data_IF_710269177118
#
_entry.id   IF_710269177118
#
_cell.length_a   1.000
_cell.length_b   1.000
_cell.length_c   1.000
_cell.angle_alpha   90.00
_cell.angle_beta   90.00
_cell.angle_gamma   90.00
#
_symmetry.space_group_name_H-M   'P 1'
#
loop_
_entity.id
_entity.type
_entity.pdbx_description
1 polymer ?
#
# COMPACT_ATOMS: atom_id res chain seq x y z
N UNK A 1 56.82 -2.22 -19.29
CA UNK A 1 56.41 -0.80 -19.45
C UNK A 1 55.12 -0.69 -19.12
N UNK A 2 54.86 0.43 -17.97
CA UNK A 2 53.82 0.12 -16.77
C UNK A 2 52.03 0.38 -17.35
N UNK A 3 50.94 -0.15 -17.37
CA UNK A 3 50.08 0.80 -16.61
C UNK A 3 48.72 -0.33 -16.51
N UNK A 4 48.44 -0.50 -15.39
CA UNK A 4 47.41 0.09 -14.69
C UNK A 4 46.10 0.22 -15.07
N UNK A 5 45.17 -0.84 -14.47
CA UNK A 5 44.05 -0.56 -14.20
C UNK A 5 42.93 0.77 -14.18
N UNK A 6 42.01 0.87 -14.40
CA UNK A 6 40.52 1.80 -14.10
C UNK A 6 39.25 1.15 -15.17
N UNK A 7 38.59 0.59 -13.88
CA UNK A 7 37.51 0.54 -13.89
C UNK A 7 36.59 1.86 -13.93
N UNK A 8 35.55 2.08 -14.10
CA UNK A 8 34.71 3.34 -13.86
C UNK A 8 33.74 3.61 -14.79
N UNK A 9 32.34 3.67 -14.71
CA UNK A 9 31.41 4.24 -15.00
C UNK A 9 30.63 3.73 -16.76
N UNK A 10 30.40 3.00 -16.04
CA UNK A 10 28.81 2.52 -17.24
C UNK A 10 27.54 3.37 -16.27
N UNK A 11 27.05 4.29 -17.31
CA UNK A 11 26.16 5.64 -16.51
C UNK A 11 26.02 6.70 -17.62
N UNK A 12 25.22 6.87 -18.08
CA UNK A 12 24.61 8.00 -19.06
C UNK A 12 24.32 7.57 -20.40
N UNK A 13 23.60 6.73 -20.33
CA UNK A 13 22.95 6.75 -21.60
C UNK A 13 21.33 6.97 -21.24
N UNK A 14 20.88 7.98 -21.77
CA UNK A 14 19.96 8.59 -22.65
C UNK A 14 19.85 10.14 -22.53
N UNK A 15 20.64 10.74 -23.31
CA UNK A 15 20.56 12.16 -23.47
C UNK A 15 20.06 12.38 -25.33
N UNK A 16 18.98 12.59 -25.80
CA UNK A 16 19.16 13.79 -26.29
C UNK A 16 19.18 13.44 -28.05
N UNK A 17 18.28 12.70 -28.28
CA UNK A 17 17.84 13.42 -30.11
C UNK A 17 16.48 13.60 -30.10
N UNK A 18 16.17 14.76 -30.55
CA UNK A 18 14.79 15.28 -30.55
C UNK A 18 15.40 16.58 -31.59
N UNK A 19 14.97 16.73 -32.89
CA UNK A 19 15.07 17.33 -34.02
C UNK A 19 15.53 16.74 -35.18
N UNK A 20 14.88 17.34 -36.46
CA UNK A 20 14.52 17.22 -37.27
C UNK A 20 13.43 16.51 -38.31
N UNK A 21 12.50 16.47 -38.16
CA UNK A 21 11.97 16.44 -39.66
C UNK A 21 11.10 17.73 -40.13
N UNK A 22 10.80 18.17 -41.42
CA UNK A 22 10.51 19.33 -41.63
C UNK A 22 9.29 20.07 -42.49
N UNK A 23 8.60 20.93 -41.40
CA UNK A 23 7.32 21.81 -41.55
C UNK A 23 7.38 21.84 -42.61
N UNK A 24 5.61 21.10 -43.46
CA UNK A 24 5.26 21.36 -44.54
C UNK A 24 4.03 22.00 -44.37
N UNK A 25 3.60 23.02 -44.62
CA UNK A 25 2.81 24.44 -44.79
C UNK A 25 1.95 23.53 -45.93
N UNK A 26 0.94 23.21 -45.64
CA UNK A 26 -0.44 22.78 -46.45
C UNK A 26 -1.50 24.00 -46.69
N UNK A 27 -1.51 24.99 -47.92
CA UNK A 27 -2.50 25.40 -48.38
C UNK A 27 -3.38 24.93 -49.27
N UNK A 28 -4.50 24.22 -49.68
CA UNK A 28 -5.21 24.61 -50.46
C UNK A 28 -6.64 23.33 -50.43
N UNK A 29 -7.88 24.59 -50.11
CA UNK A 29 -9.19 23.88 -51.03
C UNK A 29 -9.90 23.08 -50.44
N UNK A 30 -11.15 23.65 -50.41
CA UNK A 30 -12.38 22.73 -49.53
C UNK A 30 -12.51 21.41 -50.50
N UNK A 31 -12.82 20.32 -49.73
CA UNK A 31 -13.76 19.37 -49.55
C UNK A 31 -14.63 19.01 -48.69
N UNK A 32 -15.89 18.93 -48.15
CA UNK A 32 -16.41 18.49 -47.29
C UNK A 32 -16.49 17.07 -47.25
N UNK A 33 -15.70 16.35 -46.46
CA UNK A 33 -16.36 15.39 -45.68
C UNK A 33 -16.40 14.96 -44.65
N UNK A 34 -17.43 14.94 -43.93
CA UNK A 34 -18.05 14.85 -42.93
C UNK A 34 -17.15 12.94 -41.95
N UNK A 35 -16.13 12.96 -41.87
CA UNK A 35 -15.73 12.12 -41.13
C UNK A 35 -15.84 12.74 -39.64
N UNK A 36 -17.14 11.75 -38.70
CA UNK A 36 -16.92 11.88 -37.34
C UNK A 36 -16.12 10.83 -37.14
N UNK A 37 -14.89 10.96 -36.99
CA UNK A 37 -13.83 10.85 -36.63
C UNK A 37 -13.82 10.65 -35.00
N UNK A 38 -14.60 9.71 -34.58
CA UNK A 38 -14.77 9.26 -33.03
C UNK A 38 -13.74 9.12 -32.14
N UNK A 39 -13.11 10.44 -31.36
CA UNK A 39 -12.54 10.91 -30.41
C UNK A 39 -12.73 10.11 -29.46
N UNK A 40 -12.03 9.01 -29.87
CA UNK A 40 -12.15 8.20 -28.50
C UNK A 40 -11.11 8.52 -27.31
N UNK A 41 -11.23 9.48 -26.71
CA UNK A 41 -10.36 9.85 -25.62
C UNK A 41 -10.27 8.64 -24.88
N UNK A 42 -8.85 8.23 -24.36
CA UNK A 42 -8.57 6.92 -23.65
C UNK A 42 -8.80 8.03 -22.10
N UNK A 43 -10.07 8.01 -21.79
CA UNK A 43 -10.32 8.19 -20.60
C UNK A 43 -9.53 7.20 -19.59
N UNK A 44 -8.57 7.25 -19.34
CA UNK A 44 -8.14 6.38 -17.88
C UNK A 44 -9.27 6.25 -16.94
N UNK A 45 -10.05 5.05 -17.15
CA UNK A 45 -10.97 5.02 -15.85
C UNK A 45 -10.06 4.22 -14.73
N UNK A 46 -9.60 5.14 -13.64
CA UNK A 46 -8.99 5.14 -12.99
C UNK A 46 -10.45 4.07 -11.50
N UNK A 47 -10.24 2.68 -12.02
CA UNK A 47 -11.18 1.90 -11.16
C UNK A 47 -10.73 1.47 -9.74
N UNK A 48 -11.63 2.55 -8.98
CA UNK A 48 -11.03 2.53 -7.15
C UNK A 48 -11.67 1.24 -7.07
N UNK A 49 -11.10 -0.26 -6.53
CA UNK A 49 -11.36 -1.58 -6.26
C UNK A 49 -11.53 -1.40 -4.69
N UNK A 50 -12.73 -1.86 -3.85
CA UNK A 50 -13.33 -1.92 -2.72
C UNK A 50 -13.15 -3.19 -2.17
N UNK A 51 -12.35 -3.44 -1.25
CA UNK A 51 -12.45 -5.13 -0.40
C UNK A 51 -12.64 -5.26 0.76
N UNK A 52 -12.62 -6.50 1.31
CA UNK A 52 -12.87 -6.89 2.83
C UNK A 52 -11.52 -7.47 2.97
N UNK A 53 -10.98 -8.09 4.45
CA UNK A 53 -9.85 -8.40 4.56
C UNK A 53 -10.66 -8.97 5.72
N UNK A 54 -10.88 -10.09 6.04
CA UNK A 54 -11.55 -11.00 6.97
C UNK A 54 -10.82 -12.46 7.23
N UNK A 55 -9.75 -12.33 7.83
CA UNK A 55 -8.82 -13.30 7.82
C UNK A 55 -7.90 -13.07 9.34
N UNK A 56 -7.77 -14.82 9.79
CA UNK A 56 -6.90 -15.16 10.77
C UNK A 56 -5.44 -14.72 10.55
N UNK A 57 -4.61 -13.97 11.51
CA UNK A 57 -3.40 -13.37 11.81
C UNK A 57 -2.86 -14.30 12.95
N UNK A 58 -1.26 -14.24 12.62
CA UNK A 58 -0.51 -14.60 13.46
C UNK A 58 1.02 -14.04 13.30
N UNK A 59 1.12 -13.00 14.35
CA UNK A 59 2.13 -12.58 14.78
C UNK A 59 2.99 -12.67 16.01
N UNK A 60 4.52 -12.70 15.59
CA UNK A 60 4.86 -12.68 16.73
C UNK A 60 5.29 -11.13 17.42
N UNK A 61 5.13 -11.80 19.13
CA UNK A 61 4.96 -10.56 19.73
C UNK A 61 6.49 -10.60 21.17
N UNK A 62 7.47 -9.35 20.37
CA UNK A 62 8.94 -9.73 20.77
C UNK A 62 9.19 -9.21 22.43
N UNK A 63 8.23 -8.41 22.94
CA UNK A 63 8.56 -7.79 24.05
C UNK A 63 8.38 -8.89 25.10
N UNK A 64 6.88 -9.87 24.86
CA UNK A 64 6.96 -11.11 25.54
C UNK A 64 6.92 -12.20 24.75
N UNK A 65 7.99 -12.73 24.00
CA UNK A 65 8.81 -13.78 23.56
C UNK A 65 7.82 -14.44 22.85
N UNK A 66 6.47 -14.52 22.26
CA UNK A 66 5.19 -14.77 22.33
C UNK A 66 4.37 -14.92 20.83
N UNK A 67 3.49 -16.24 20.57
CA UNK A 67 2.84 -15.97 19.09
C UNK A 67 1.57 -15.01 19.89
N UNK A 68 1.15 -14.05 19.33
CA UNK A 68 -0.21 -13.46 19.56
C UNK A 68 -1.18 -14.21 18.12
N UNK A 69 -2.20 -14.62 18.08
CA UNK A 69 -3.74 -15.15 17.29
C UNK A 69 -4.27 -14.19 17.40
N UNK A 70 -5.38 -13.90 16.06
CA UNK A 70 -6.68 -13.15 16.57
C UNK A 70 -7.25 -13.19 14.97
N UNK A 71 -8.03 -12.83 14.94
CA UNK A 71 -8.99 -12.20 13.73
C UNK A 71 -9.34 -11.09 13.15
N UNK A 72 -8.85 -10.33 12.64
CA UNK A 72 -8.86 -9.41 11.68
C UNK A 72 -9.83 -8.91 10.44
N UNK A 73 -10.80 -7.79 10.54
CA UNK A 73 -11.84 -7.65 9.76
C UNK A 73 -11.55 -5.91 9.44
N UNK A 74 -11.42 -5.52 8.53
CA UNK A 74 -11.68 -4.54 7.79
C UNK A 74 -12.14 -4.03 6.01
N UNK A 75 -12.56 -3.03 6.09
CA UNK A 75 -12.57 -2.50 4.85
C UNK A 75 -12.07 -1.52 3.99
N UNK A 76 -11.62 -1.87 2.84
CA UNK A 76 -10.48 -0.83 2.30
C UNK A 76 -10.76 -0.77 0.79
N UNK A 77 -9.99 0.43 0.03
CA UNK A 77 -10.01 0.17 -1.01
C UNK A 77 -8.77 0.97 -2.03
N UNK A 78 -8.35 0.48 -2.81
CA UNK A 78 -7.43 0.93 -3.75
C UNK A 78 -6.97 1.45 -5.17
N UNK A 79 -6.59 1.73 -5.56
CA UNK A 79 -6.05 2.23 -6.84
C UNK A 79 -4.84 1.72 -7.55
N UNK A 80 -4.78 0.74 -8.01
CA UNK A 80 -3.52 0.10 -8.86
C UNK A 80 -2.56 0.66 -8.55
N UNK A 81 -1.22 0.68 -7.85
CA UNK A 81 -0.29 1.27 -8.31
C UNK A 81 -0.27 2.82 -8.19
N UNK A 82 -1.29 3.77 -7.27
CA UNK A 82 -1.65 4.94 -6.61
C UNK A 82 -1.93 4.99 -5.21
N UNK A 83 -3.46 4.80 -4.74
CA UNK A 83 -3.04 4.69 -3.69
C UNK A 83 -3.70 4.00 -2.95
N UNK A 84 -4.16 3.64 -1.61
CA UNK A 84 -5.05 2.65 -0.82
C UNK A 84 -5.48 3.59 0.31
N UNK A 85 -7.01 3.38 0.83
CA UNK A 85 -6.89 3.97 2.14
C UNK A 85 -7.96 2.78 3.28
N UNK A 86 -7.59 2.65 4.36
CA UNK A 86 -8.37 1.06 4.99
C UNK A 86 -9.68 2.59 5.39
N UNK A 87 -11.25 1.72 5.54
CA UNK A 87 -12.50 2.67 6.17
C UNK A 87 -12.28 2.73 7.22
N UNK A 88 -13.18 3.84 8.49
CA UNK A 88 -13.05 3.85 9.26
C UNK A 88 -14.53 3.26 10.02
N UNK A 89 -15.38 3.00 8.93
CA UNK A 89 -16.93 3.06 8.78
C UNK A 89 -16.80 1.73 7.65
N UNK A 90 -17.59 0.42 8.12
CA UNK A 90 -18.04 0.28 9.42
C UNK A 90 -16.03 -0.18 10.50
N UNK A 91 -16.00 0.16 11.45
CA UNK A 91 -15.08 0.57 12.30
C UNK A 91 -14.49 -1.11 11.92
N UNK A 92 -13.10 -0.60 12.09
CA UNK A 92 -11.75 -2.05 11.69
C UNK A 92 -12.14 -3.00 12.94
N UNK A 93 -11.94 -4.37 13.20
CA UNK A 93 -12.06 -5.37 14.22
C UNK A 93 -11.33 -5.91 14.25
N UNK A 94 -10.41 -5.86 15.53
CA UNK A 94 -9.60 -6.78 15.64
C UNK A 94 -9.70 -7.50 17.22
N UNK A 95 -10.26 -9.23 16.74
CA UNK A 95 -11.25 -9.80 17.99
C UNK A 95 -10.26 -11.15 17.62
N UNK A 96 -10.83 -11.66 19.28
CA UNK A 96 -10.34 -13.07 19.27
C UNK A 96 -9.13 -13.53 19.94
N UNK A 97 -8.35 -12.40 20.06
CA UNK A 97 -6.81 -12.32 20.58
C UNK A 97 -6.58 -13.22 20.88
N UNK A 98 -5.79 -13.63 21.24
CA UNK A 98 -5.01 -14.69 22.00
C UNK A 98 -3.24 -14.69 21.99
N UNK A 99 -2.50 -14.22 22.93
CA UNK A 99 -1.19 -14.41 23.17
C UNK A 99 -0.77 -15.50 24.07
N UNK A 100 0.02 -15.72 23.68
CA UNK A 100 0.85 -17.00 23.79
C UNK A 100 1.45 -16.85 25.47
N UNK A 101 1.38 -17.53 26.80
CA UNK A 101 1.90 -16.64 28.50
C UNK A 101 1.01 -15.52 28.40
N UNK A 102 0.68 -14.89 27.83
CA UNK A 102 -0.42 -13.55 28.04
C UNK A 102 -1.68 -13.64 28.22
N UNK A 103 -2.41 -12.51 29.30
CA UNK A 103 -3.69 -12.21 28.59
C UNK A 103 -3.99 -11.11 28.23
N UNK A 104 -4.36 -10.77 27.02
CA UNK A 104 -4.77 -9.48 26.34
C UNK A 104 -5.91 -9.19 27.07
N UNK A 105 -5.69 -7.52 27.67
CA UNK A 105 -6.72 -7.58 28.09
C UNK A 105 -8.62 -6.97 27.09
N UNK A 106 -9.33 -8.13 27.22
CA UNK A 106 -9.82 -7.84 25.86
C UNK A 106 -11.31 -7.01 26.87
N UNK A 107 -11.46 -5.93 25.70
CA UNK A 107 -11.85 -4.70 25.90
C UNK A 107 -11.42 -3.55 25.44
N UNK A 108 -10.46 -3.21 24.76
CA UNK A 108 -10.03 -1.81 24.24
C UNK A 108 -9.30 -1.67 22.73
N UNK A 109 -9.97 -3.04 22.01
CA UNK A 109 -9.08 -2.36 20.64
C UNK A 109 -9.91 -1.18 19.74
N UNK A 110 -9.30 0.15 20.72
CA UNK A 110 -9.89 0.83 19.64
C UNK A 110 -8.86 0.83 18.23
N UNK A 111 -9.43 1.04 17.55
CA UNK A 111 -8.62 0.99 15.47
C UNK A 111 -8.50 2.46 15.75
N UNK A 112 -7.56 3.34 15.48
CA UNK A 112 -7.51 4.58 14.66
C UNK A 112 -6.74 4.27 13.51
N UNK A 113 -7.56 4.79 12.12
CA UNK A 113 -7.47 4.88 11.06
C UNK A 113 -6.62 6.12 10.38
N UNK A 114 -5.81 6.34 9.96
CA UNK A 114 -5.04 7.23 9.36
C UNK A 114 -4.61 6.67 7.55
N UNK A 115 -5.62 6.94 6.80
CA UNK A 115 -5.46 6.92 5.48
C UNK A 115 -5.07 4.93 5.42
N UNK A 116 -4.14 4.92 5.06
CA UNK A 116 -3.58 3.27 4.07
C UNK A 116 -3.24 2.48 5.53
N UNK A 117 -3.42 3.00 6.79
CA UNK A 117 -2.51 3.04 8.01
C UNK A 117 -3.34 2.85 9.20
N UNK A 118 -3.58 1.61 9.74
CA UNK A 118 -4.28 1.24 11.15
C UNK A 118 -3.45 0.73 12.73
N UNK A 119 -3.87 1.46 13.23
CA UNK A 119 -3.25 1.38 14.57
C UNK A 119 -4.42 0.79 15.86
N UNK A 120 -3.93 -0.49 16.44
CA UNK A 120 -3.97 -1.20 17.58
C UNK A 120 -3.47 -1.27 18.74
N UNK A 121 -3.93 -0.61 19.97
CA UNK A 121 -3.22 -0.17 20.95
C UNK A 121 -3.39 -1.82 22.32
N UNK A 122 -2.88 -2.31 22.46
CA UNK A 122 -3.58 -3.45 23.92
C UNK A 122 -2.30 -3.90 24.98
N UNK A 123 -2.50 -4.22 26.08
CA UNK A 123 -1.91 -4.62 27.44
C UNK A 123 -1.65 -5.90 27.19
N UNK A 124 -0.16 -6.67 27.28
CA UNK A 124 -0.04 -8.24 27.10
C UNK A 124 0.42 -8.38 28.34
N UNK A 125 -0.65 -8.88 29.61
CA UNK A 125 0.07 -9.23 31.06
C UNK A 125 0.96 -10.47 30.66
N UNK A 126 2.44 -10.46 31.05
CA UNK A 126 3.48 -11.81 31.19
C UNK A 126 3.26 -11.60 32.75
N UNK A 127 4.20 -12.98 32.60
CA UNK A 127 4.37 -13.84 34.24
C UNK A 127 4.87 -12.65 35.39
N UNK A 128 5.66 -11.32 35.22
CA UNK A 128 5.74 -10.54 36.11
C UNK A 128 5.25 -9.09 35.76
N UNK A 129 4.67 -8.36 33.97
CA UNK A 129 4.67 -6.99 33.92
C UNK A 129 3.47 -7.04 32.60
N UNK A 130 2.65 -6.00 33.19
CA UNK A 130 2.00 -5.90 31.60
C UNK A 130 2.81 -4.50 30.33
N UNK A 131 2.73 -5.34 29.67
CA UNK A 131 3.57 -4.55 28.26
C UNK A 131 2.53 -3.78 27.53
N UNK A 132 2.95 -2.69 27.10
CA UNK A 132 1.86 -1.89 26.05
C UNK A 132 2.18 -2.60 24.78
N UNK A 133 2.03 -2.74 23.62
CA UNK A 133 1.84 -3.58 22.23
C UNK A 133 0.90 -2.81 21.52
N UNK A 134 1.70 -2.21 20.30
CA UNK A 134 1.07 -1.68 19.04
C UNK A 134 1.09 -2.20 17.99
N UNK A 135 0.30 -2.76 17.60
CA UNK A 135 -0.11 -3.61 16.47
C UNK A 135 -0.60 -2.82 15.26
N UNK A 136 0.31 -2.87 14.28
CA UNK A 136 0.07 -1.45 12.60
C UNK A 136 -0.26 -2.67 11.74
N UNK A 137 -1.20 -2.14 10.97
CA UNK A 137 -1.87 -3.04 9.67
C UNK A 137 -2.00 -1.78 8.99
N UNK A 138 -1.05 -1.90 7.71
CA UNK A 138 -1.53 -1.06 6.31
C UNK A 138 -1.61 -1.81 4.92
N UNK A 139 -2.54 -1.12 4.16
CA UNK A 139 -2.54 -1.76 2.65
C UNK A 139 -1.89 -1.09 2.12
N UNK A 140 -1.03 -1.85 1.13
CA UNK A 140 -0.38 -1.25 -0.19
C UNK A 140 -1.18 -0.74 -0.99
N UNK A 141 -0.61 0.07 -2.14
CA UNK A 141 -1.19 0.45 -3.40
C UNK A 141 -1.35 -0.90 -4.47
N UNK A 142 -1.51 -1.60 -4.46
CA UNK A 142 -1.72 -2.91 -4.57
C UNK A 142 -3.04 -3.64 -4.52
N UNK A 143 -3.43 -3.64 -2.86
CA UNK A 143 -5.02 -4.24 -2.32
C UNK A 143 -3.94 -5.02 -1.24
N UNK A 144 -2.47 -5.00 -1.07
CA UNK A 144 -2.31 -6.44 -0.46
C UNK A 144 -1.75 -5.88 1.10
N UNK A 145 -2.21 -6.59 1.78
CA UNK A 145 -2.48 -6.00 3.46
C UNK A 145 -1.40 -6.64 4.15
N UNK A 146 -0.61 -5.90 5.24
CA UNK A 146 0.48 -5.83 5.65
C UNK A 146 0.50 -5.57 6.90
N UNK A 147 1.04 -6.60 8.13
CA UNK A 147 1.05 -5.99 9.15
C UNK A 147 2.04 -6.73 9.85
N UNK A 148 2.17 -6.07 11.57
CA UNK A 148 3.37 -5.69 12.06
C UNK A 148 3.25 -5.17 13.62
N UNK A 149 3.96 -6.01 14.58
CA UNK A 149 3.92 -5.26 15.78
C UNK A 149 5.32 -4.24 16.27
N UNK A 150 4.76 -3.12 16.89
CA UNK A 150 6.10 -2.14 17.27
C UNK A 150 6.19 -2.41 18.94
N UNK A 151 7.53 -2.49 19.20
CA UNK A 151 7.99 -2.48 20.34
C UNK A 151 7.97 -0.94 21.12
#
# INVERSE_FOLDING_TARGET
MRLKSIKKFIGVLTALIVALSPMMVMASEATTDTNTQSGVSDEVVYSMETDYYDEDICVFVSCVNATMTGHLYFTYSYDEGVTANIHSSPKPRFYNVHVEGGNPKNGSYTAEVHGDVMYYEFAVSGENEARQIKFVVYVDEYGSVNYYVED
#
